data_IF_253902453553
#
_entry.id   IF_253902453553
#
_cell.length_a   1.000
_cell.length_b   1.000
_cell.length_c   1.000
_cell.angle_alpha   90.00
_cell.angle_beta   90.00
_cell.angle_gamma   90.00
#
_symmetry.space_group_name_H-M   'P 1'
#
loop_
_entity.id
_entity.type
_entity.pdbx_description
1 polymer ?
#
# COMPACT_ATOMS: atom_id res chain seq x y z
N UNK A 1 -36.64 11.88 8.26
CA UNK A 1 -35.51 11.90 6.94
C UNK A 1 -34.48 12.47 8.11
N UNK A 2 -33.18 11.50 8.80
CA UNK A 2 -32.31 12.12 9.41
C UNK A 2 -31.68 13.09 8.77
N UNK A 3 -31.27 14.40 9.82
CA UNK A 3 -30.86 15.62 9.64
C UNK A 3 -29.49 15.23 8.99
N UNK A 4 -29.50 16.37 7.88
CA UNK A 4 -28.23 16.81 6.73
C UNK A 4 -27.04 16.79 7.53
N UNK A 5 -25.95 16.59 8.22
CA UNK A 5 -24.77 16.68 8.95
C UNK A 5 -24.31 16.95 7.58
N UNK A 6 -24.28 18.41 7.35
CA UNK A 6 -23.52 19.57 6.68
C UNK A 6 -21.74 19.08 7.00
N UNK A 7 -21.12 19.06 6.26
CA UNK A 7 -19.32 18.60 6.82
C UNK A 7 -18.40 19.64 5.36
N UNK A 8 -17.32 19.77 5.55
CA UNK A 8 -16.52 20.49 4.78
C UNK A 8 -16.09 19.97 3.41
N UNK A 9 -15.73 18.38 3.76
CA UNK A 9 -15.02 17.47 2.98
C UNK A 9 -15.52 16.03 3.24
N UNK A 10 -15.95 15.41 1.96
CA UNK A 10 -16.38 14.08 1.97
C UNK A 10 -14.87 13.55 1.19
N UNK A 11 -14.62 11.95 1.69
CA UNK A 11 -13.63 11.56 1.49
C UNK A 11 -14.48 10.13 0.12
N UNK A 12 -14.28 9.43 -0.28
CA UNK A 12 -15.02 8.73 -1.09
C UNK A 12 -13.91 7.50 -1.34
N UNK A 13 -13.56 6.29 -0.18
CA UNK A 13 -12.49 5.57 0.06
C UNK A 13 -11.20 5.33 0.82
N UNK A 14 -11.08 4.93 1.52
CA UNK A 14 -10.07 4.47 2.54
C UNK A 14 -8.91 3.30 2.45
N UNK A 15 -8.64 3.73 1.43
CA UNK A 15 -6.92 3.63 1.26
C UNK A 15 -6.01 4.31 1.70
N UNK A 16 -4.80 4.39 1.22
CA UNK A 16 -4.02 5.27 1.79
C UNK A 16 -3.94 6.75 1.31
N UNK A 17 -4.66 6.69 -0.25
CA UNK A 17 -4.69 7.99 -0.56
C UNK A 17 -6.44 8.65 0.20
N UNK A 18 -6.85 8.11 0.44
CA UNK A 18 -8.13 8.75 1.08
C UNK A 18 -7.64 8.99 2.28
N UNK A 19 -7.37 8.11 3.00
CA UNK A 19 -6.83 8.73 4.70
C UNK A 19 -5.47 9.76 5.17
N UNK A 20 -4.91 9.82 3.62
CA UNK A 20 -4.12 11.06 3.68
C UNK A 20 -4.44 12.26 3.72
N UNK A 21 -5.60 11.98 2.50
CA UNK A 21 -6.86 13.25 2.42
C UNK A 21 -7.71 14.00 3.55
N UNK A 22 -7.98 12.77 3.82
CA UNK A 22 -8.96 13.27 4.94
C UNK A 22 -8.19 13.47 6.75
N UNK A 23 -6.52 13.57 7.04
CA UNK A 23 -5.69 13.86 7.76
C UNK A 23 -4.88 14.81 7.61
N UNK A 24 -4.68 15.60 6.12
CA UNK A 24 -4.73 16.43 5.63
C UNK A 24 -5.71 17.63 6.52
N UNK A 25 -6.79 16.91 5.94
CA UNK A 25 -8.37 18.19 5.74
C UNK A 25 -8.42 18.68 7.37
N UNK A 26 -8.32 17.26 7.75
CA UNK A 26 -8.45 17.28 9.33
C UNK A 26 -7.43 18.29 10.13
N UNK A 27 -6.36 18.08 9.62
CA UNK A 27 -4.93 19.08 10.28
C UNK A 27 -5.11 20.87 9.78
N UNK A 28 -5.92 20.88 8.78
CA UNK A 28 -6.50 22.25 8.49
C UNK A 28 -7.67 22.56 9.20
N UNK A 29 -8.20 22.27 10.25
CA UNK A 29 -9.49 22.50 10.87
C UNK A 29 -10.74 22.04 10.25
N UNK A 30 -10.65 21.34 9.07
CA UNK A 30 -11.83 20.90 8.58
C UNK A 30 -12.76 19.76 9.09
N UNK A 31 -14.33 19.89 9.06
CA UNK A 31 -14.94 18.27 9.39
C UNK A 31 -15.27 17.66 8.53
N UNK A 32 -14.27 16.12 8.88
CA UNK A 32 -14.47 15.13 7.33
C UNK A 32 -15.37 14.04 7.63
N UNK A 33 -15.58 14.05 6.79
CA UNK A 33 -16.45 12.22 6.64
C UNK A 33 -15.82 11.32 5.42
N UNK A 34 -15.45 10.57 5.80
CA UNK A 34 -15.08 9.19 4.58
C UNK A 34 -16.00 8.17 4.42
N UNK A 35 -16.28 7.94 3.34
CA UNK A 35 -17.31 6.55 2.77
C UNK A 35 -16.22 5.65 2.25
N UNK A 36 -16.50 4.52 2.70
CA UNK A 36 -15.51 3.45 2.38
C UNK A 36 -16.75 2.28 2.46
N UNK A 37 -17.01 1.78 1.09
CA UNK A 37 -17.37 0.47 0.52
C UNK A 37 -16.81 -0.92 1.97
N UNK A 38 -15.46 -1.18 1.50
CA UNK A 38 -14.58 -2.13 2.53
C UNK A 38 -13.36 -2.11 2.07
N UNK A 39 -12.67 -2.92 2.23
CA UNK A 39 -11.05 -2.78 2.41
C UNK A 39 -10.58 -2.32 1.15
N UNK A 40 -9.27 -1.19 0.42
CA UNK A 40 -9.05 -1.30 -0.31
C UNK A 40 -7.89 -1.91 -0.79
N UNK A 41 -7.22 -1.34 -2.25
CA UNK A 41 -5.46 -1.99 -2.46
C UNK A 41 -4.48 -2.07 -1.01
N UNK A 42 -5.20 -1.06 -0.89
CA UNK A 42 -3.64 -1.26 0.57
C UNK A 42 -3.74 -2.25 1.42
N UNK A 43 -4.58 -2.75 1.35
CA UNK A 43 -4.78 -4.04 2.40
C UNK A 43 -3.90 -5.04 1.60
N UNK A 44 -3.76 -5.30 0.24
CA UNK A 44 -3.07 -5.89 -0.59
C UNK A 44 -1.38 -6.05 -0.48
N UNK A 45 -1.18 -4.54 0.09
CA UNK A 45 0.21 -4.50 -0.01
C UNK A 45 0.93 -5.61 0.64
N UNK A 46 2.30 -5.45 0.54
CA UNK A 46 3.11 -6.30 0.65
C UNK A 46 4.09 -5.90 2.39
N UNK A 47 3.44 -4.77 2.65
CA UNK A 47 4.11 -4.08 3.88
C UNK A 47 5.38 -2.95 3.51
N UNK A 48 5.40 -2.79 2.15
CA UNK A 48 6.25 -1.82 1.76
C UNK A 48 5.79 -0.52 1.16
N UNK A 49 6.03 0.24 1.09
CA UNK A 49 5.86 1.89 0.82
C UNK A 49 6.67 2.12 -0.12
N UNK A 50 6.34 2.29 -1.61
CA UNK A 50 7.16 2.07 -2.97
C UNK A 50 6.85 3.93 -2.88
N UNK A 51 8.08 4.73 -3.43
CA UNK A 51 7.72 6.18 -3.84
C UNK A 51 8.53 6.38 -5.46
N UNK A 52 9.02 5.49 -5.66
CA UNK A 52 9.73 5.59 -7.23
C UNK A 52 11.14 4.58 -6.89
N UNK A 53 10.53 3.12 -7.57
CA UNK A 53 11.34 2.43 -8.59
C UNK A 53 11.68 1.90 -9.96
N UNK A 54 12.84 0.45 -10.28
CA UNK A 54 12.20 0.24 -11.56
C UNK A 54 11.98 -1.63 -11.23
N UNK A 55 10.84 -1.76 -10.63
CA UNK A 55 10.85 -3.21 -10.51
C UNK A 55 11.13 -4.41 -11.83
N UNK A 56 10.53 -3.92 -12.96
CA UNK A 56 11.44 -4.31 -14.60
C UNK A 56 13.07 -4.79 -14.40
N UNK A 57 13.63 -3.50 -13.84
CA UNK A 57 15.19 -4.00 -14.03
C UNK A 57 15.75 -4.57 -12.23
N UNK A 58 14.78 -4.86 -11.56
CA UNK A 58 15.23 -5.24 -10.28
C UNK A 58 14.76 -6.84 -10.79
N UNK A 59 13.54 -7.38 -11.59
CA UNK A 59 13.84 -8.67 -11.71
C UNK A 59 14.83 -9.14 -12.46
N UNK A 60 15.06 -8.25 -13.59
CA UNK A 60 16.81 -9.29 -14.39
C UNK A 60 17.74 -8.62 -14.11
N UNK A 61 18.30 -7.23 -13.42
CA UNK A 61 19.90 -7.29 -13.04
C UNK A 61 19.50 -6.34 -11.52
N UNK A 62 18.95 -6.94 -10.54
CA UNK A 62 19.16 -6.54 -8.88
C UNK A 62 20.21 -5.16 -8.81
N UNK A 63 21.30 -6.23 -8.90
CA UNK A 63 22.69 -5.87 -8.85
C UNK A 63 22.82 -4.17 -9.58
N UNK A 64 22.40 -3.93 -10.69
CA UNK A 64 22.51 -2.71 -11.41
C UNK A 64 21.42 -1.42 -10.91
N UNK A 65 20.39 -2.08 -10.17
CA UNK A 65 18.98 -1.18 -9.63
C UNK A 65 19.79 -0.27 -9.15
N UNK A 66 19.31 1.26 -9.58
CA UNK A 66 19.75 2.32 -8.97
C UNK A 66 18.81 2.25 -7.72
N UNK A 67 19.27 2.88 -6.51
CA UNK A 67 18.90 3.09 -4.95
C UNK A 67 18.55 4.41 -4.88
N UNK A 68 19.11 5.70 -5.87
CA UNK A 68 19.15 6.88 -5.62
C UNK A 68 17.29 7.06 -6.32
N UNK A 69 16.43 7.78 -5.07
CA UNK A 69 14.74 8.11 -5.27
C UNK A 69 14.96 9.41 -6.22
N UNK A 70 15.31 10.18 -5.90
CA UNK A 70 15.49 11.30 -6.25
C UNK A 70 15.92 11.21 -8.15
N UNK A 71 16.87 10.00 -8.05
CA UNK A 71 17.35 10.20 -9.82
C UNK A 71 16.36 8.72 -10.84
N UNK A 72 15.63 8.03 -9.61
CA UNK A 72 14.63 7.70 -10.32
C UNK A 72 13.32 8.15 -10.51
N UNK A 73 12.76 9.54 -9.81
CA UNK A 73 11.98 10.25 -9.89
C UNK A 73 12.04 11.04 -11.31
N UNK A 74 13.47 10.98 -11.28
CA UNK A 74 13.77 11.87 -12.53
C UNK A 74 13.51 11.05 -13.85
N UNK A 75 14.12 9.91 -13.59
CA UNK A 75 13.58 8.67 -14.86
C UNK A 75 12.39 8.49 -15.21
N UNK A 76 11.54 8.34 -14.16
CA UNK A 76 10.38 8.22 -14.29
C UNK A 76 9.47 9.14 -15.00
N UNK A 77 10.01 10.63 -14.67
CA UNK A 77 9.11 11.78 -15.45
C UNK A 77 9.65 11.33 -16.67
N UNK A 78 10.49 11.65 -16.92
CA UNK A 78 11.08 11.30 -18.45
C UNK A 78 10.48 10.27 -19.58
N UNK A 79 10.55 9.37 -18.77
CA UNK A 79 9.76 7.58 -19.55
C UNK A 79 8.35 7.62 -19.67
N UNK A 80 7.50 8.37 -18.61
CA UNK A 80 6.24 8.45 -18.46
C UNK A 80 5.46 10.31 -18.12
N UNK A 81 5.69 10.17 -19.39
CA UNK A 81 4.62 11.76 -19.68
C UNK A 81 3.03 12.13 -19.14
N UNK A 82 2.66 10.70 -18.91
CA UNK A 82 1.21 10.65 -18.46
C UNK A 82 1.14 10.34 -16.57
N UNK A 83 2.43 9.96 -16.20
CA UNK A 83 2.47 10.00 -14.65
C UNK A 83 1.79 11.22 -13.71
N UNK A 84 0.89 10.63 -12.35
CA UNK A 84 0.48 11.79 -11.42
C UNK A 84 1.10 12.90 -10.81
N UNK A 85 2.74 12.40 -11.23
CA UNK A 85 3.82 13.42 -10.31
C UNK A 85 3.97 14.51 -11.47
N UNK A 86 3.78 14.47 -12.57
CA UNK A 86 3.42 15.16 -13.35
C UNK A 86 2.78 16.61 -13.11
N UNK A 87 1.73 16.54 -12.12
CA UNK A 87 0.66 17.57 -11.64
C UNK A 87 1.50 18.30 -10.02
N UNK A 88 2.35 17.70 -10.01
CA UNK A 88 3.02 18.53 -9.37
C UNK A 88 4.33 19.43 -9.58
N UNK A 89 4.98 19.53 -11.22
CA UNK A 89 5.98 20.11 -11.72
C UNK A 89 5.92 21.48 -12.12
N UNK A 90 5.10 22.36 -11.58
CA UNK A 90 4.72 23.66 -11.48
C UNK A 90 5.54 24.16 -10.37
N UNK A 91 6.17 23.96 -10.20
CA UNK A 91 7.24 24.60 -9.13
C UNK A 91 8.20 24.95 -9.10
N UNK A 92 8.97 25.52 -8.82
CA UNK A 92 10.51 26.61 -8.93
C UNK A 92 11.27 24.56 -8.22
N UNK A 93 10.57 24.50 -7.17
CA UNK A 93 11.31 22.90 -6.59
C UNK A 93 10.30 21.67 -7.28
N UNK A 94 10.94 20.92 -8.00
CA UNK A 94 9.40 20.07 -9.18
C UNK A 94 9.84 18.86 -7.60
N UNK A 95 11.15 18.09 -7.35
CA UNK A 95 11.07 17.16 -6.61
C UNK A 95 10.48 17.42 -4.71
N UNK A 96 10.85 18.56 -4.04
CA UNK A 96 10.45 18.99 -3.14
C UNK A 96 8.58 19.11 -3.27
N UNK A 97 8.24 19.56 -4.34
CA UNK A 97 6.88 19.39 -4.81
C UNK A 97 5.91 18.03 -4.79
N UNK A 98 7.13 17.04 -5.00
CA UNK A 98 6.20 15.60 -5.17
C UNK A 98 6.25 15.08 -3.55
N UNK A 99 8.03 15.17 -2.88
CA UNK A 99 8.44 14.72 -1.55
C UNK A 99 7.59 15.32 -0.18
N UNK A 100 7.39 16.26 -0.66
CA UNK A 100 6.94 17.39 0.80
C UNK A 100 5.82 16.68 1.22
N UNK A 101 4.38 16.36 0.96
CA UNK A 101 3.42 16.16 0.55
C UNK A 101 3.26 14.61 1.30
N UNK A 102 4.19 13.84 0.42
CA UNK A 102 4.17 12.35 1.22
C UNK A 102 5.31 12.77 2.26
N UNK A 103 6.13 13.31 2.90
CA UNK A 103 7.01 13.35 3.81
C UNK A 103 5.97 13.69 5.19
N UNK A 104 4.70 14.84 4.85
CA UNK A 104 4.00 15.38 5.64
C UNK A 104 2.92 14.52 6.02
N UNK A 105 2.46 13.35 5.30
CA UNK A 105 1.72 12.45 4.97
C UNK A 105 1.98 11.30 6.05
N UNK A 106 3.20 10.91 5.89
CA UNK A 106 3.75 9.42 6.56
C UNK A 106 3.58 10.31 8.06
N UNK A 107 3.96 11.56 8.26
CA UNK A 107 4.58 12.20 9.42
C UNK A 107 2.94 12.06 10.24
N UNK A 108 2.11 12.15 9.59
CA UNK A 108 1.09 12.10 10.63
C UNK A 108 -0.03 10.25 10.11
N UNK A 109 0.43 9.38 9.27
CA UNK A 109 0.14 8.24 9.05
C UNK A 109 0.77 7.50 10.39
N UNK A 110 2.41 7.53 10.37
CA UNK A 110 2.87 7.09 11.02
C UNK A 110 4.00 7.86 11.76
N UNK A 111 3.78 8.24 13.49
CA UNK A 111 4.25 8.75 13.97
C UNK A 111 4.99 7.92 14.99
N UNK A 112 6.19 8.80 15.07
CA UNK A 112 7.50 7.79 15.32
C UNK A 112 6.95 7.05 17.14
N UNK A 113 5.89 7.78 17.80
CA UNK A 113 5.74 6.92 18.98
C UNK A 113 4.63 5.76 19.11
N UNK A 114 4.48 5.59 17.13
CA UNK A 114 3.17 4.47 17.18
C UNK A 114 3.75 3.19 17.28
N UNK A 115 2.90 1.94 17.26
CA UNK A 115 2.90 0.43 17.13
C UNK A 115 3.60 0.54 16.15
N UNK A 116 3.11 1.42 14.97
CA UNK A 116 3.39 1.17 13.28
C UNK A 116 4.32 1.96 13.08
N UNK A 117 5.94 1.45 13.08
CA UNK A 117 6.56 2.24 12.80
C UNK A 117 7.23 2.19 11.66
N UNK A 118 7.60 2.81 11.11
CA UNK A 118 8.28 2.63 9.56
C UNK A 118 10.01 2.88 9.26
N UNK A 119 10.60 2.40 8.78
CA UNK A 119 12.04 2.48 8.47
C UNK A 119 12.08 2.50 6.80
N UNK A 120 13.14 3.71 6.87
CA UNK A 120 13.28 3.91 5.21
C UNK A 120 13.82 5.66 5.31
N UNK A 121 14.08 5.97 3.79
CA UNK A 121 14.43 7.24 3.43
C UNK A 121 13.75 7.66 2.53
N UNK A 122 13.80 9.22 2.40
CA UNK A 122 13.64 9.74 0.86
C UNK A 122 14.74 9.54 0.10
N UNK A 123 15.83 9.25 0.42
CA UNK A 123 17.00 9.73 -0.24
C UNK A 123 17.28 8.37 -1.26
N UNK A 124 17.23 7.42 -0.65
CA UNK A 124 17.35 5.49 -1.05
C UNK A 124 16.34 4.69 -0.56
N UNK A 125 16.13 3.81 -1.76
CA UNK A 125 15.67 2.85 -1.71
C UNK A 125 16.30 1.36 -1.11
N UNK A 126 15.60 1.10 -0.22
CA UNK A 126 16.13 -0.45 0.60
C UNK A 126 16.16 -1.77 0.11
N UNK A 127 16.50 -2.81 0.34
CA UNK A 127 15.71 -4.17 -0.60
C UNK A 127 15.41 -4.99 0.71
N UNK A 128 14.23 -5.07 0.65
CA UNK A 128 13.36 -5.89 1.62
C UNK A 128 13.61 -7.30 0.75
N UNK A 129 13.27 -8.31 1.99
CA UNK A 129 13.30 -9.37 1.57
C UNK A 129 12.11 -9.85 1.29
N UNK A 130 11.36 -10.80 0.20
CA UNK A 130 9.97 -11.95 -0.27
C UNK A 130 10.16 -13.05 0.23
N UNK A 131 9.00 -13.31 0.70
CA UNK A 131 8.65 -14.94 1.49
C UNK A 131 9.23 -16.08 0.32
N UNK A 132 9.15 -15.31 -1.39
CA UNK A 132 9.65 -16.38 -2.76
C UNK A 132 11.49 -16.03 -2.34
N UNK A 133 11.91 -15.64 -1.48
CA UNK A 133 13.77 -15.78 -1.62
C UNK A 133 14.00 -14.63 -2.92
N UNK A 134 13.00 -13.82 -2.91
CA UNK A 134 13.57 -12.75 -4.10
C UNK A 134 13.90 -11.13 -3.33
N UNK A 135 13.91 -10.14 -4.12
CA UNK A 135 14.21 -8.62 -3.12
C UNK A 135 13.17 -8.20 -3.97
N UNK A 136 12.57 -6.79 -2.87
CA UNK A 136 11.92 -5.67 -3.54
C UNK A 136 12.70 -4.49 -3.25
N UNK A 137 12.74 -3.70 -4.43
CA UNK A 137 13.46 -2.30 -3.94
C UNK A 137 12.10 -1.35 -3.21
N UNK A 138 12.28 -0.88 -2.14
CA UNK A 138 11.54 -0.04 -1.51
C UNK A 138 12.10 1.26 -0.78
N UNK A 139 11.13 2.18 -0.68
CA UNK A 139 11.73 3.55 0.07
C UNK A 139 11.43 2.88 1.53
N UNK A 140 10.16 2.24 1.96
CA UNK A 140 10.07 2.33 3.32
C UNK A 140 9.46 0.81 3.56
N UNK A 141 9.48 0.42 4.54
CA UNK A 141 8.73 -0.65 4.84
C UNK A 141 8.74 -0.53 6.46
N UNK A 142 7.50 -1.39 7.00
CA UNK A 142 7.29 -1.39 8.58
C UNK A 142 9.14 -2.08 9.05
N UNK A 143 8.77 -1.65 10.66
CA UNK A 143 10.10 -2.21 11.56
C UNK A 143 10.17 -3.35 11.70
N UNK A 144 11.27 -4.45 11.48
CA UNK A 144 11.46 -5.08 11.87
C UNK A 144 10.96 -6.16 10.24
N UNK A 145 11.01 -5.88 8.96
CA UNK A 145 11.05 -6.21 8.16
C UNK A 145 12.64 -7.02 7.67
N UNK A 146 12.31 -8.01 7.02
CA UNK A 146 13.56 -8.34 6.53
C UNK A 146 14.58 -7.44 5.63
N UNK A 147 15.77 -6.83 5.74
CA UNK A 147 16.58 -6.22 4.20
C UNK A 147 17.55 -6.95 3.86
N UNK A 148 17.72 -6.88 2.87
CA UNK A 148 19.43 -7.28 2.68
C UNK A 148 20.21 -6.46 3.19
N UNK A 149 21.55 -6.91 3.89
CA UNK A 149 22.75 -6.19 4.50
C UNK A 149 22.09 -6.55 6.08
N UNK A 150 20.82 -6.83 6.42
CA UNK A 150 20.91 -6.90 8.04
C UNK A 150 21.83 -8.10 8.20
N UNK A 151 22.51 -8.06 9.75
CA UNK A 151 23.20 -8.65 10.37
C UNK A 151 22.83 -9.78 10.96
N UNK A 152 21.25 -9.71 11.03
CA UNK A 152 20.23 -11.10 11.19
C UNK A 152 20.52 -11.92 10.35
N UNK A 153 20.86 -11.37 8.90
CA UNK A 153 21.00 -12.39 7.50
C UNK A 153 22.31 -13.21 7.37
N UNK A 154 23.30 -12.77 8.57
CA UNK A 154 24.78 -13.61 8.20
C UNK A 154 24.27 -15.11 8.50
N UNK A 155 23.82 -15.61 9.81
CA UNK A 155 23.27 -16.95 9.77
C UNK A 155 21.72 -17.06 10.49
N UNK A 156 21.28 -17.13 9.69
CA UNK A 156 19.53 -16.88 9.73
C UNK A 156 19.02 -18.77 10.05
N UNK A 157 18.04 -18.79 10.72
CA UNK A 157 16.93 -19.49 10.97
C UNK A 157 15.66 -19.25 10.33
N UNK A 158 15.30 -20.14 9.23
CA UNK A 158 14.25 -19.64 8.43
C UNK A 158 13.36 -20.78 8.79
N UNK A 159 12.28 -20.19 9.29
CA UNK A 159 11.20 -20.74 10.15
C UNK A 159 10.07 -21.11 9.29
N UNK A 160 9.22 -22.21 8.66
CA UNK A 160 8.53 -22.62 8.47
C UNK A 160 7.23 -23.17 9.23
N UNK A 161 6.20 -23.07 9.08
CA UNK A 161 4.66 -23.74 9.57
C UNK A 161 4.23 -24.68 9.22
N UNK A 162 4.04 -26.30 9.44
CA UNK A 162 3.34 -27.31 9.28
C UNK A 162 2.24 -26.79 8.85
N UNK A 163 1.48 -25.95 9.14
CA UNK A 163 -0.20 -25.93 9.24
C UNK A 163 -0.14 -24.86 7.96
N UNK A 164 1.39 -24.09 7.35
CA UNK A 164 1.54 -23.09 6.52
C UNK A 164 2.04 -23.41 5.19
N UNK A 165 1.39 -24.37 4.11
CA UNK A 165 2.59 -24.56 2.92
C UNK A 165 2.98 -23.92 2.07
N UNK A 166 2.06 -22.92 2.49
CA UNK A 166 2.53 -21.82 0.78
C UNK A 166 4.06 -20.90 1.29
N UNK A 167 4.70 -21.24 2.03
CA UNK A 167 5.89 -21.18 2.93
C UNK A 167 7.29 -22.25 2.76
N UNK A 168 7.63 -22.77 2.00
CA UNK A 168 8.63 -23.57 2.39
C UNK A 168 10.43 -22.87 3.15
N UNK A 169 10.33 -23.03 4.18
CA UNK A 169 12.06 -22.82 4.99
C UNK A 169 12.93 -23.67 4.13
N UNK A 170 13.12 -24.38 3.16
CA UNK A 170 14.13 -25.36 3.00
C UNK A 170 14.32 -24.63 1.65
N UNK A 171 13.48 -24.51 0.55
CA UNK A 171 13.20 -23.53 -0.65
C UNK A 171 13.99 -22.27 -0.14
N UNK A 172 13.58 -21.37 0.39
CA UNK A 172 13.76 -19.87 0.52
C UNK A 172 15.35 -19.40 0.64
N UNK A 173 15.95 -20.50 0.98
CA UNK A 173 17.95 -20.19 1.00
C UNK A 173 18.30 -20.32 -0.43
N UNK A 174 17.50 -21.71 -1.15
CA UNK A 174 17.97 -22.26 -2.20
C UNK A 174 17.68 -21.26 -3.48
N UNK A 175 16.85 -20.13 -3.23
CA UNK A 175 16.59 -18.73 -4.32
C UNK A 175 17.29 -17.43 -3.74
N UNK A 176 17.34 -17.50 -2.68
CA UNK A 176 17.57 -16.35 -1.69
C UNK A 176 19.44 -16.15 -2.05
N UNK A 177 20.13 -17.34 -2.04
CA UNK A 177 21.57 -17.16 -1.79
C UNK A 177 22.56 -16.83 -3.02
N UNK A 178 22.00 -17.42 -4.17
CA UNK A 178 22.44 -17.05 -5.40
C UNK A 178 22.35 -15.40 -5.86
N UNK A 179 21.27 -14.94 -5.20
CA UNK A 179 20.64 -13.46 -5.88
C UNK A 179 21.40 -12.43 -4.19
N UNK A 180 21.93 -13.33 -3.32
CA UNK A 180 22.67 -12.11 -2.26
C UNK A 180 24.13 -12.75 -2.64
N UNK A 181 24.28 -13.51 -3.10
CA UNK A 181 25.62 -13.40 -3.81
C UNK A 181 26.12 -12.45 -4.88
N UNK A 182 24.90 -12.32 -5.81
CA UNK A 182 25.07 -11.21 -7.04
C UNK A 182 25.17 -9.86 -6.10
N UNK A 183 24.60 -9.97 -4.87
CA UNK A 183 24.25 -8.40 -4.42
C UNK A 183 25.45 -7.96 -3.52
N UNK A 184 26.26 -9.01 -3.45
CA UNK A 184 27.38 -8.26 -2.38
C UNK A 184 27.25 -8.89 -1.31
N UNK A 185 26.28 -9.64 -0.64
CA UNK A 185 25.57 -9.76 0.50
C UNK A 185 25.46 -11.32 0.58
N UNK A 186 26.62 -11.89 0.30
CA UNK A 186 26.76 -13.56 0.80
C UNK A 186 25.97 -13.92 2.11
N UNK A 187 24.86 -15.11 1.92
CA UNK A 187 24.55 -15.85 3.24
C UNK A 187 25.60 -16.96 3.60
N UNK A 188 26.55 -16.29 4.94
CA UNK A 188 27.08 -17.41 5.36
C UNK A 188 27.32 -18.40 5.64
N UNK A 189 25.80 -19.00 5.96
CA UNK A 189 25.02 -20.23 6.96
C UNK A 189 24.04 -19.91 6.69
N UNK A 190 23.16 -20.73 7.12
CA UNK A 190 21.94 -20.66 7.62
C UNK A 190 20.92 -21.85 7.49
N UNK A 191 19.93 -22.19 8.00
CA UNK A 191 19.51 -23.26 9.16
C UNK A 191 17.65 -22.62 8.48
N UNK A 192 17.13 -24.10 8.27
CA UNK A 192 16.11 -24.23 7.73
C UNK A 192 14.98 -24.96 9.03
N UNK A 193 13.98 -24.73 8.95
CA UNK A 193 13.28 -25.55 10.06
C UNK A 193 11.30 -25.47 10.00
N UNK A 194 10.90 -26.75 10.51
CA UNK A 194 9.69 -26.21 10.39
C UNK A 194 9.06 -26.46 12.04
N UNK A 195 8.24 -25.70 12.60
CA UNK A 195 7.47 -25.74 13.66
C UNK A 195 5.85 -26.21 13.72
N UNK A 196 5.16 -26.56 14.66
CA UNK A 196 3.68 -26.77 14.67
C UNK A 196 3.56 -26.07 16.22
N UNK A 197 2.22 -24.97 15.53
CA UNK A 197 1.52 -24.26 16.64
C UNK A 197 0.16 -24.58 16.98
N UNK A 198 -0.46 -25.48 16.04
CA UNK A 198 -1.87 -25.97 15.87
C UNK A 198 -2.09 -27.33 15.37
N UNK A 199 -2.91 -27.74 15.70
CA UNK A 199 -3.56 -29.08 15.05
C UNK A 199 -4.26 -29.19 13.91
N UNK A 200 -4.81 -27.80 13.78
CA UNK A 200 -5.17 -27.58 12.28
C UNK A 200 -4.53 -27.91 10.92
N UNK A 201 -4.79 -28.46 9.50
CA UNK A 201 -3.93 -29.26 9.22
C UNK A 201 -3.84 -28.27 8.14
N UNK A 202 -4.28 -27.49 7.96
CA UNK A 202 -3.83 -26.38 6.92
C UNK A 202 -4.39 -24.68 7.65
N UNK A 203 -3.70 -23.60 7.50
CA UNK A 203 -3.91 -21.92 7.85
C UNK A 203 -3.39 -21.15 7.07
N UNK A 204 -4.35 -20.44 6.48
CA UNK A 204 -3.97 -19.43 5.55
C UNK A 204 -3.01 -18.17 6.42
N UNK A 205 -2.55 -17.18 5.87
CA UNK A 205 -1.53 -16.31 6.71
C UNK A 205 -2.19 -15.40 7.94
N UNK A 206 -3.41 -14.82 7.67
CA UNK A 206 -4.22 -14.35 8.33
C UNK A 206 -4.77 -14.63 9.27
N UNK A 207 -4.76 -16.11 9.28
CA UNK A 207 -5.70 -17.20 10.42
C UNK A 207 -4.15 -17.44 11.21
N UNK A 208 -3.25 -18.08 10.67
CA UNK A 208 -2.06 -17.93 11.65
C UNK A 208 -1.71 -16.66 12.67
N UNK A 209 -1.63 -15.48 11.70
CA UNK A 209 -1.85 -14.17 12.75
C UNK A 209 -2.74 -13.98 13.42
N UNK A 210 -3.65 -14.38 13.63
CA UNK A 210 -5.44 -14.38 14.51
C UNK A 210 -4.92 -15.16 15.74
N UNK A 211 -4.31 -16.40 15.25
CA UNK A 211 -3.91 -17.43 16.18
C UNK A 211 -3.05 -16.80 17.08
N UNK A 212 -1.83 -16.46 16.22
CA UNK A 212 -0.73 -15.73 17.34
C UNK A 212 -1.06 -14.22 18.22
N UNK A 213 -2.35 -13.90 18.11
CA UNK A 213 -2.91 -12.96 19.09
C UNK A 213 -3.31 -13.58 20.55
N UNK A 214 -3.71 -14.92 20.63
CA UNK A 214 -3.91 -15.77 21.46
C UNK A 214 -2.64 -15.76 22.21
N UNK A 215 -2.29 -15.82 23.66
CA UNK A 215 -1.02 -15.80 24.38
C UNK A 215 -0.28 -17.06 24.58
N UNK A 216 -1.07 -17.97 24.64
CA UNK A 216 -1.08 -19.71 24.57
C UNK A 216 -0.33 -19.92 23.40
N UNK A 217 -0.65 -19.73 22.42
CA UNK A 217 -0.68 -19.76 20.81
C UNK A 217 0.42 -19.33 20.52
N UNK A 218 0.60 -17.90 20.94
CA UNK A 218 2.12 -17.05 20.77
C UNK A 218 3.49 -17.60 21.66
N UNK A 219 2.80 -18.27 22.50
CA UNK A 219 3.70 -18.98 23.72
C UNK A 219 4.59 -20.27 23.05
N UNK A 220 3.53 -20.84 22.38
CA UNK A 220 4.10 -22.60 22.02
C UNK A 220 5.06 -22.21 20.57
N UNK A 221 4.25 -20.86 20.37
CA UNK A 221 5.45 -20.66 19.15
C UNK A 221 6.82 -19.79 19.25
N UNK A 222 6.72 -19.11 20.08
CA UNK A 222 7.53 -18.74 20.89
C UNK A 222 9.15 -20.01 21.43
N UNK A 223 7.99 -20.66 21.96
CA UNK A 223 9.22 -21.98 22.74
C UNK A 223 9.04 -23.07 21.29
N UNK A 224 9.09 -23.23 20.21
CA UNK A 224 9.04 -24.01 19.52
C UNK A 224 10.52 -23.84 18.48
N UNK A 225 10.08 -22.32 18.24
CA UNK A 225 11.40 -21.87 17.42
C UNK A 225 12.92 -21.14 18.51
N UNK A 226 12.64 -21.50 20.12
CA UNK A 226 13.60 -21.36 20.74
C UNK A 226 14.01 -23.15 20.88
N UNK A 227 13.22 -23.80 20.89
CA UNK A 227 13.77 -24.94 20.66
C UNK A 227 14.93 -25.89 19.25
N UNK A 228 14.20 -25.09 18.75
CA UNK A 228 15.27 -25.35 16.71
C UNK A 228 16.27 -24.36 16.96
N UNK A 229 16.44 -22.90 18.00
CA UNK A 229 17.24 -21.80 17.81
C UNK A 229 18.80 -22.99 18.86
N UNK A 230 18.34 -23.30 19.71
CA UNK A 230 18.88 -24.53 20.54
C UNK A 230 20.69 -24.78 19.56
N UNK A 231 19.52 -25.87 18.63
CA UNK A 231 20.59 -26.56 17.54
C UNK A 231 21.08 -26.24 16.55
N UNK A 232 21.63 -24.99 16.49
CA UNK A 232 22.48 -23.97 15.52
C UNK A 232 23.11 -23.26 16.10
N UNK A 233 24.01 -23.31 16.58
CA UNK A 233 25.03 -22.25 17.35
C UNK A 233 25.69 -21.13 16.54
N UNK A 234 25.96 -20.16 16.99
CA UNK A 234 26.27 -18.87 16.15
C UNK A 234 24.94 -18.19 15.02
N UNK A 235 24.06 -18.93 15.52
CA UNK A 235 22.48 -18.35 15.15
C UNK A 235 22.87 -16.50 14.98
N UNK A 236 22.47 -15.77 13.89
CA UNK A 236 22.35 -14.41 13.96
C UNK A 236 20.86 -13.68 14.14
N UNK A 237 20.06 -14.33 13.66
CA UNK A 237 18.75 -14.08 13.31
C UNK A 237 17.22 -15.15 12.83
N UNK A 238 16.39 -14.84 13.69
CA UNK A 238 15.40 -15.88 12.72
C UNK A 238 14.41 -15.11 11.87
N UNK A 239 13.93 -15.95 10.69
CA UNK A 239 13.52 -14.90 9.08
C UNK A 239 12.67 -15.87 9.38
N UNK A 240 10.79 -15.24 9.63
CA UNK A 240 9.47 -15.39 9.28
C UNK A 240 8.81 -15.48 8.19
N UNK A 241 7.51 -16.26 7.79
CA UNK A 241 7.02 -15.86 6.66
C UNK A 241 5.99 -14.36 7.67
N UNK A 242 5.37 -14.14 6.14
CA UNK A 242 4.33 -12.80 7.05
C UNK A 242 3.05 -13.44 7.64
N UNK A 243 3.56 -13.72 8.64
CA UNK A 243 2.28 -14.43 9.83
C UNK A 243 2.33 -13.87 11.11
N UNK A 244 3.11 -13.00 11.73
CA UNK A 244 2.81 -12.27 12.87
C UNK A 244 1.40 -11.65 12.71
N UNK A 245 1.20 -11.40 14.38
CA UNK A 245 -0.01 -11.04 14.80
C UNK A 245 -0.40 -9.48 14.21
N UNK A 246 -1.42 -9.39 13.74
CA UNK A 246 -1.96 -8.28 13.47
C UNK A 246 -1.73 -6.89 14.51
N UNK A 247 -2.21 -7.40 16.17
CA UNK A 247 -1.96 -5.83 17.32
C UNK A 247 -0.51 -6.56 18.02
N UNK A 248 -0.61 -8.02 18.31
CA UNK A 248 0.85 -8.12 19.21
C UNK A 248 1.78 -7.77 18.83
N UNK A 249 2.39 -8.01 17.57
CA UNK A 249 3.52 -8.00 16.93
C UNK A 249 4.74 -7.73 17.36
N UNK A 250 4.98 -6.80 18.10
CA UNK A 250 6.30 -6.20 18.79
C UNK A 250 6.33 -6.90 19.84
N UNK A 251 5.60 -6.90 20.39
CA UNK A 251 5.89 -8.11 22.44
C UNK A 251 5.96 -9.40 21.53
N UNK A 252 5.31 -9.97 20.21
CA UNK A 252 5.92 -11.07 20.14
C UNK A 252 7.64 -11.09 19.48
N UNK A 253 7.40 -10.20 18.74
CA UNK A 253 9.44 -10.27 18.46
C UNK A 253 10.67 -9.63 19.71
N UNK A 254 9.76 -9.34 20.40
CA UNK A 254 9.99 -8.82 21.59
C UNK A 254 10.26 -10.29 23.01
N UNK A 255 9.52 -10.91 22.82
CA UNK A 255 9.24 -12.47 23.27
C UNK A 255 10.50 -13.01 22.56
N UNK A 256 10.78 -13.02 21.34
CA UNK A 256 11.27 -14.16 20.29
C UNK A 256 13.05 -14.23 21.01
N UNK A 257 13.03 -12.21 20.55
CA UNK A 257 14.77 -11.95 20.98
C UNK A 257 14.90 -12.57 22.65
N UNK A 258 13.80 -12.36 23.35
CA UNK A 258 14.48 -13.20 24.77
C UNK A 258 14.61 -14.38 24.38
N UNK A 259 13.62 -15.07 24.23
CA UNK A 259 13.89 -16.77 24.07
C UNK A 259 15.12 -17.22 23.17
N UNK A 260 15.02 -16.50 22.48
CA UNK A 260 15.99 -17.22 21.12
C UNK A 260 17.57 -16.51 21.47
N UNK A 261 17.92 -15.39 21.73
CA UNK A 261 18.92 -14.53 22.10
C UNK A 261 19.56 -13.50 20.88
N UNK A 262 18.57 -13.81 19.57
CA UNK A 262 18.48 -13.02 18.64
C UNK A 262 17.78 -12.75 17.82
N UNK A 263 17.40 -11.12 17.03
CA UNK A 263 16.28 -10.99 16.15
C UNK A 263 15.76 -11.47 15.34
N UNK A 264 14.20 -11.61 15.23
CA UNK A 264 13.40 -12.04 14.22
C UNK A 264 12.99 -11.11 13.21
N UNK A 265 12.59 -11.27 12.08
CA UNK A 265 12.56 -10.62 11.11
C UNK A 265 11.27 -11.01 10.38
N UNK A 266 10.94 -10.32 9.73
CA UNK A 266 9.67 -11.04 9.18
C UNK A 266 9.64 -10.65 7.14
N UNK A 267 9.35 -11.80 6.47
CA UNK A 267 9.32 -11.53 4.67
C UNK A 267 7.88 -10.77 4.60
N UNK A 268 8.50 -9.77 3.51
CA UNK A 268 7.61 -9.49 2.72
C UNK A 268 6.30 -10.68 2.08
N UNK A 269 5.13 -10.76 2.08
CA UNK A 269 4.10 -11.31 2.08
C UNK A 269 3.23 -10.86 0.82
N UNK A 270 2.71 -11.89 0.14
CA UNK A 270 1.64 -11.64 -0.58
C UNK A 270 0.34 -11.87 -0.78
N UNK A 271 -0.76 -11.19 -1.02
CA UNK A 271 -2.04 -11.51 -1.08
C UNK A 271 -2.81 -12.92 -0.58
N UNK A 272 -3.14 -13.26 0.50
CA UNK A 272 -3.78 -12.13 1.17
C UNK A 272 -2.85 -11.51 2.48
N UNK A 273 -2.40 -10.70 2.20
CA UNK A 273 -1.11 -9.95 2.86
C UNK A 273 -1.02 -10.04 4.42
N UNK A 274 -0.82 -10.28 5.46
CA UNK A 274 -1.10 -9.92 6.76
C UNK A 274 -0.25 -8.74 6.90
N UNK A 275 0.88 -8.45 6.53
CA UNK A 275 1.32 -6.69 6.83
C UNK A 275 0.56 -5.70 6.30
N UNK A 276 -0.38 -6.24 4.69
CA UNK A 276 -1.22 -5.11 4.07
C UNK A 276 -2.68 -5.11 5.18
N UNK A 277 -3.25 -5.84 5.71
CA UNK A 277 -4.29 -5.76 6.52
C UNK A 277 -3.67 -5.13 8.08
N UNK A 278 -2.45 -5.40 8.58
CA UNK A 278 -2.38 -4.48 9.26
C UNK A 278 -2.07 -3.17 9.43
N UNK A 279 -1.78 -2.94 8.20
CA UNK A 279 -1.36 -1.26 7.49
C UNK A 279 -3.26 -0.68 7.50
N UNK A 280 -3.79 -1.76 6.59
CA UNK A 280 -5.47 -1.38 6.74
C UNK A 280 -6.17 -0.83 8.17
N UNK A 281 -5.86 -2.04 9.02
CA UNK A 281 -6.27 -1.68 10.52
C UNK A 281 -5.61 -0.60 11.07
N UNK A 282 -4.18 -0.01 10.68
CA UNK A 282 -4.09 0.98 11.01
C UNK A 282 -4.02 2.60 10.44
N UNK A 283 -4.67 2.01 9.38
CA UNK A 283 -4.77 3.50 8.83
C UNK A 283 -6.33 3.76 9.16
N UNK A 284 -7.41 2.76 9.68
CA UNK A 284 -8.46 2.75 10.73
C UNK A 284 -8.28 3.54 11.87
N UNK A 285 -7.57 3.29 12.32
CA UNK A 285 -7.09 3.41 13.84
C UNK A 285 -6.72 4.86 13.98
N UNK A 286 -5.72 5.45 12.86
CA UNK A 286 -5.79 6.99 12.54
C UNK A 286 -6.72 7.43 12.64
N UNK A 287 -7.78 7.53 11.13
CA UNK A 287 -8.84 7.82 10.97
C UNK A 287 -9.76 7.91 11.99
N UNK A 288 -9.89 7.08 13.25
CA UNK A 288 -11.07 7.16 14.54
C UNK A 288 -10.06 8.23 15.36
N UNK A 289 -9.44 7.78 15.61
CA UNK A 289 -8.25 8.86 16.43
C UNK A 289 -8.54 10.26 16.08
N UNK A 290 -8.10 10.44 14.75
CA UNK A 290 -8.23 12.09 14.04
C UNK A 290 -9.49 12.77 14.22
N UNK A 291 -10.92 12.13 14.68
CA UNK A 291 -12.12 12.31 14.50
C UNK A 291 -13.07 11.96 13.19
N UNK A 292 -12.38 11.51 12.24
CA UNK A 292 -13.26 11.40 11.01
C UNK A 292 -13.99 10.67 11.15
N UNK A 293 -15.19 11.01 10.55
CA UNK A 293 -16.76 10.47 10.52
C UNK A 293 -16.52 9.41 9.57
N UNK A 294 -16.95 8.08 10.10
CA UNK A 294 -16.40 6.99 9.07
C UNK A 294 -18.23 6.67 8.98
N UNK A 295 -18.46 6.54 7.34
CA UNK A 295 -19.71 5.83 6.66
C UNK A 295 -19.42 4.73 6.12
N UNK A 296 -19.49 3.37 6.54
CA UNK A 296 -19.20 1.96 6.02
C UNK A 296 -20.66 1.64 5.28
N UNK A 297 -20.44 2.22 3.77
CA UNK A 297 -21.49 2.18 2.60
C UNK A 297 -20.78 2.68 1.41
N UNK A 298 -21.73 2.78 0.29
CA UNK A 298 -21.29 2.41 -1.02
C UNK A 298 -22.21 3.83 -1.66
N UNK A 299 -21.44 5.13 -1.63
CA UNK A 299 -21.82 6.03 -3.02
C UNK A 299 -22.97 5.35 -4.18
N UNK A 300 -24.12 5.27 -3.55
CA UNK A 300 -24.78 4.86 -5.34
C UNK A 300 -25.44 6.26 -5.83
N UNK A 301 -25.66 7.38 -5.80
CA UNK A 301 -25.95 8.55 -6.54
C UNK A 301 -25.54 9.60 -5.63
N UNK A 302 -25.69 10.83 -6.48
CA UNK A 302 -25.40 12.36 -6.04
C UNK A 302 -26.14 13.49 -6.71
N UNK A 303 -25.78 14.04 -5.82
CA UNK A 303 -26.84 15.58 -6.65
C UNK A 303 -26.11 16.81 -7.19
N UNK A 304 -25.68 17.39 -8.12
CA UNK A 304 -24.88 18.64 -8.38
C UNK A 304 -25.74 19.29 -9.55
N UNK A 305 -25.61 20.69 -9.22
CA UNK A 305 -25.78 21.69 -10.46
C UNK A 305 -24.95 22.29 -10.47
N UNK A 306 -24.99 22.97 -11.51
CA UNK A 306 -23.95 24.10 -12.08
C UNK A 306 -22.42 23.95 -12.29
N UNK A 307 -22.07 22.83 -12.32
CA UNK A 307 -20.91 21.96 -12.04
C UNK A 307 -20.11 22.04 -10.82
N UNK A 308 -20.80 21.76 -9.38
CA UNK A 308 -21.11 21.42 -8.06
C UNK A 308 -22.10 20.36 -7.53
N UNK A 309 -21.09 19.47 -7.24
CA UNK A 309 -21.60 18.50 -6.18
C UNK A 309 -22.30 18.95 -5.02
N UNK A 310 -23.36 19.10 -4.76
CA UNK A 310 -23.79 19.49 -3.44
C UNK A 310 -24.13 18.27 -1.96
N UNK A 311 -24.15 17.08 -2.50
CA UNK A 311 -24.36 15.94 -2.06
C UNK A 311 -24.40 14.66 -2.46
N UNK A 312 -23.76 13.65 -1.14
CA UNK A 312 -23.54 12.33 -2.09
C UNK A 312 -24.94 11.60 -1.29
N UNK A 313 -25.45 10.50 -1.91
CA UNK A 313 -26.47 9.51 -1.60
C UNK A 313 -25.46 8.03 -1.52
N UNK A 314 -25.67 7.59 0.06
CA UNK A 314 -24.55 6.36 0.60
C UNK A 314 -25.78 5.59 1.52
N UNK A 315 -25.76 4.21 0.41
CA UNK A 315 -26.36 3.09 1.00
C UNK A 315 -25.22 2.28 2.25
N UNK A 316 -25.86 1.80 2.71
CA UNK A 316 -25.39 1.62 3.97
C UNK A 316 -26.23 0.37 4.80
N UNK A 317 -26.08 -0.72 5.31
CA UNK A 317 -26.63 -1.68 6.07
C UNK A 317 -28.15 -1.18 6.67
N UNK A 318 -27.83 -0.03 7.78
CA UNK A 318 -28.94 0.55 7.98
C UNK A 318 -29.59 1.58 7.26
N UNK A 319 -29.95 1.58 5.24
CA UNK A 319 -30.58 2.40 4.89
C UNK A 319 -29.97 3.11 3.85
N UNK A 320 -30.24 4.13 3.28
CA UNK A 320 -29.86 5.02 2.49
C UNK A 320 -29.75 5.96 3.26
N UNK A 321 -28.32 6.92 3.02
CA UNK A 321 -28.13 8.18 3.90
C UNK A 321 -27.88 9.34 2.66
N UNK A 322 -28.04 10.49 2.87
CA UNK A 322 -27.67 11.79 1.77
C UNK A 322 -26.84 12.46 2.59
N UNK A 323 -25.86 12.62 2.51
CA UNK A 323 -24.75 13.55 2.97
C UNK A 323 -23.95 14.81 2.01
N UNK A 324 -24.30 15.80 2.68
CA UNK A 324 -23.80 17.44 2.18
C UNK A 324 -22.72 17.59 2.32
N UNK A 325 -21.45 18.28 1.47
CA UNK A 325 -20.60 18.68 1.76
C UNK A 325 -19.77 19.91 0.78
N UNK A 326 -19.45 20.67 1.25
CA UNK A 326 -18.40 21.52 -0.25
C UNK A 326 -18.07 21.33 -0.95
N UNK A 327 -16.75 20.16 -0.78
CA UNK A 327 -16.30 19.90 -1.37
C UNK A 327 -15.50 17.95 -1.40
N UNK A 328 -15.45 17.27 -2.05
CA UNK A 328 -15.25 16.10 -2.28
C UNK A 328 -14.12 15.23 -3.20
N UNK A 329 -13.81 13.89 -2.29
CA UNK A 329 -12.37 13.78 -3.00
C UNK A 329 -12.81 12.31 -3.24
N UNK A 330 -12.78 11.70 -4.31
CA UNK A 330 -12.55 10.74 -4.81
C UNK A 330 -11.15 9.78 -4.93
N UNK A 331 -10.98 8.97 -4.33
CA UNK A 331 -10.03 8.14 -3.79
C UNK A 331 -10.39 6.61 -3.68
N UNK A 332 -11.14 6.12 -4.97
CA UNK A 332 -11.73 4.89 -4.79
C UNK A 332 -11.09 4.32 -5.48
N UNK A 333 -9.74 3.91 -5.70
CA UNK A 333 -8.48 3.41 -6.37
C UNK A 333 -8.61 3.04 -7.77
N UNK A 334 -8.48 2.02 -8.63
CA UNK A 334 -8.62 2.02 -9.74
C UNK A 334 -9.22 0.33 -9.89
N UNK A 335 -9.29 -0.62 -10.80
CA UNK A 335 -10.00 -1.77 -11.13
C UNK A 335 -9.65 -2.62 -9.64
N UNK A 336 -8.99 -2.78 -8.88
CA UNK A 336 -8.44 -3.52 -7.30
C UNK A 336 -9.54 -2.76 -6.22
N UNK A 337 -9.77 -1.59 -6.44
CA UNK A 337 -10.39 -0.98 -5.08
C UNK A 337 -11.86 -0.85 -6.16
N UNK A 338 -12.17 -1.11 -7.13
CA UNK A 338 -13.44 -0.42 -7.24
C UNK A 338 -14.08 0.91 -8.20
N UNK A 339 -12.49 1.53 -8.13
CA UNK A 339 -13.01 2.60 -8.72
C UNK A 339 -13.26 3.22 -9.75
N UNK A 340 -12.67 2.23 -10.99
CA UNK A 340 -13.01 2.13 -12.31
C UNK A 340 -13.46 0.57 -12.48
N UNK A 341 -14.87 0.54 -13.22
CA UNK A 341 -15.76 -0.83 -13.59
C UNK A 341 -15.15 -0.59 -15.28
N UNK A 342 -15.45 -2.10 -15.39
CA UNK A 342 -15.48 -2.63 -17.42
C UNK A 342 -17.37 -2.92 -17.32
N UNK A 343 -17.45 -2.51 -18.02
CA UNK A 343 -18.84 -2.63 -18.74
C UNK A 343 -18.62 -2.70 -20.24
N UNK A 344 -19.47 -2.30 -21.21
CA UNK A 344 -19.17 -2.90 -22.74
C UNK A 344 -17.85 -1.15 -22.47
N UNK A 345 -18.06 -0.35 -22.01
CA UNK A 345 -17.00 0.40 -21.46
C UNK A 345 -16.31 0.67 -20.43
N UNK A 346 -15.00 1.59 -19.95
CA UNK A 346 -14.21 1.97 -19.04
C UNK A 346 -14.94 3.01 -18.55
N UNK A 347 -15.84 3.03 -17.34
CA UNK A 347 -16.62 4.15 -16.74
C UNK A 347 -16.10 4.26 -15.09
N UNK A 348 -15.69 5.31 -14.63
CA UNK A 348 -16.02 5.54 -12.79
C UNK A 348 -17.46 5.57 -12.29
N UNK A 349 -18.14 4.88 -11.60
CA UNK A 349 -19.42 4.54 -11.49
C UNK A 349 -20.00 5.49 -10.61
N UNK A 350 -19.31 6.50 -9.95
CA UNK A 350 -20.09 7.16 -8.54
C UNK A 350 -20.38 8.59 -9.78
N UNK A 351 -19.81 9.46 -10.36
CA UNK A 351 -19.53 10.54 -10.66
C UNK A 351 -19.63 10.81 -12.53
N UNK A 352 -19.99 9.30 -12.95
CA UNK A 352 -19.62 9.29 -14.39
C UNK A 352 -18.74 10.14 -15.13
N UNK A 353 -17.21 10.06 -14.45
CA UNK A 353 -16.38 10.74 -15.08
C UNK A 353 -16.02 10.12 -16.68
N UNK A 354 -14.85 10.54 -17.40
CA UNK A 354 -14.86 9.94 -18.25
C UNK A 354 -13.22 9.15 -17.63
N UNK A 355 -12.96 8.31 -18.25
CA UNK A 355 -11.51 7.16 -18.33
C UNK A 355 -11.02 7.63 -19.69
N UNK A 356 -9.80 7.99 -18.94
CA UNK A 356 -8.37 8.27 -20.32
C UNK A 356 -7.16 7.11 -19.81
N UNK A 357 -6.64 7.09 -21.22
CA UNK A 357 -5.18 6.53 -21.27
C UNK A 357 -4.71 7.23 -22.10
N UNK A 358 -3.55 7.69 -21.65
CA UNK A 358 -3.16 9.14 -22.62
C UNK A 358 -3.79 10.37 -22.29
N UNK A 359 -4.21 10.50 -23.96
CA UNK A 359 -4.75 11.52 -24.32
C UNK A 359 -6.43 11.41 -24.91
N UNK A 360 -6.15 9.71 -24.74
CA UNK A 360 -7.60 9.36 -25.32
C UNK A 360 -7.95 8.58 -24.34
N UNK A 361 -9.81 9.34 -24.44
CA UNK A 361 -10.95 8.74 -23.83
C UNK A 361 -11.32 7.31 -24.07
N UNK A 362 -11.35 6.29 -23.13
CA UNK A 362 -11.35 4.85 -23.37
C UNK A 362 -12.51 4.45 -23.67
N UNK A 363 -13.06 4.27 -24.49
CA UNK A 363 -14.65 3.88 -25.33
C UNK A 363 -14.51 2.28 -24.88
N UNK A 364 -15.56 1.36 -25.78
CA UNK A 364 -15.34 0.29 -25.64
C UNK A 364 -14.23 -0.52 -26.30
N UNK A 365 -13.58 -1.29 -25.36
CA UNK A 365 -12.47 -2.07 -25.19
C UNK A 365 -12.81 -3.41 -24.81
N UNK A 366 -12.28 -4.40 -26.17
CA UNK A 366 -12.08 -5.82 -25.44
C UNK A 366 -11.28 -6.36 -24.12
N UNK A 367 -11.77 -7.38 -23.72
CA UNK A 367 -11.59 -7.36 -22.26
C UNK A 367 -10.10 -7.95 -22.11
N UNK A 368 -9.59 -8.53 -23.60
CA UNK A 368 -8.39 -9.72 -24.34
C UNK A 368 -7.31 -8.04 -24.30
N UNK A 369 -7.22 -6.75 -24.49
CA UNK A 369 -6.88 -5.92 -25.11
C UNK A 369 -6.57 -4.86 -23.01
N UNK A 370 -7.05 -5.43 -22.25
CA UNK A 370 -6.43 -4.71 -21.27
C UNK A 370 -5.16 -5.18 -20.61
N UNK A 371 -4.92 -6.32 -20.93
CA UNK A 371 -3.75 -7.17 -20.57
C UNK A 371 -2.79 -7.48 -21.64
N UNK A 372 -1.93 -7.82 -21.27
CA UNK A 372 -0.43 -7.88 -22.10
C UNK A 372 -0.04 -9.60 -22.19
N UNK A 373 0.11 -10.77 -22.80
CA UNK A 373 0.54 -11.65 -22.55
C UNK A 373 2.06 -11.37 -21.98
N UNK A 374 2.60 -10.41 -22.19
CA UNK A 374 4.73 -10.44 -21.94
C UNK A 374 3.67 -9.23 -20.68
N UNK A 375 4.26 -9.89 -19.31
CA UNK A 375 3.99 -9.41 -18.25
C UNK A 375 4.91 -8.04 -17.79
N UNK A 376 6.07 -7.73 -18.62
CA UNK A 376 6.75 -6.84 -18.18
C UNK A 376 6.51 -5.86 -19.43
N UNK A 377 5.21 -5.90 -20.45
CA UNK A 377 4.50 -5.11 -20.95
C UNK A 377 3.84 -4.15 -20.72
N UNK A 378 3.08 -2.78 -21.07
CA UNK A 378 2.54 -2.37 -20.07
C UNK A 378 0.94 -2.76 -20.35
N UNK A 379 -0.07 -2.83 -19.40
CA UNK A 379 -1.20 -3.36 -19.19
C UNK A 379 -2.32 -2.02 -19.20
N UNK A 380 -3.14 -1.62 -19.90
CA UNK A 380 -4.37 -0.72 -20.05
C UNK A 380 -5.01 -0.77 -18.71
N UNK A 381 -5.06 -2.16 -17.95
CA UNK A 381 -5.43 -2.06 -16.68
C UNK A 381 -5.03 -1.50 -15.47
N UNK A 382 -3.30 -1.09 -15.78
CA UNK A 382 -3.22 -0.66 -14.85
C UNK A 382 -3.07 1.82 -14.89
N UNK A 383 -3.41 1.66 -16.70
CA UNK A 383 -2.60 2.81 -16.74
C UNK A 383 -4.03 3.75 -16.89
N UNK A 384 -5.00 3.31 -17.40
CA UNK A 384 -6.30 3.88 -17.40
C UNK A 384 -6.60 4.63 -16.44
N UNK A 385 -7.29 5.71 -15.87
CA UNK A 385 -7.73 6.28 -15.17
C UNK A 385 -8.13 7.63 -15.36
N UNK A 386 -8.20 8.66 -14.49
CA UNK A 386 -8.72 9.87 -14.57
C UNK A 386 -8.08 10.78 -14.90
N UNK A 387 -8.07 11.68 -15.82
CA UNK A 387 -7.07 12.40 -16.02
C UNK A 387 -7.38 13.87 -15.21
N UNK A 388 -6.51 14.41 -14.56
CA UNK A 388 -6.79 16.00 -14.21
C UNK A 388 -5.73 16.97 -14.33
N UNK A 389 -6.56 17.83 -13.45
CA UNK A 389 -5.38 19.44 -13.43
C UNK A 389 -4.28 19.43 -12.59
N UNK A 390 -3.81 20.66 -12.56
CA UNK A 390 -2.76 20.81 -11.59
C UNK A 390 -3.15 20.76 -9.90
N UNK A 391 -4.84 21.02 -9.64
CA UNK A 391 -5.23 20.87 -8.56
C UNK A 391 -6.09 19.61 -8.07
N UNK A 392 -5.55 18.73 -9.10
CA UNK A 392 -6.06 17.51 -9.23
C UNK A 392 -7.76 17.50 -9.12
N UNK A 393 -8.50 18.00 -10.15
CA UNK A 393 -9.67 17.96 -10.36
C UNK A 393 -10.07 17.62 -11.92
N UNK A 394 -10.57 16.33 -11.64
CA UNK A 394 -11.35 15.40 -13.09
C UNK A 394 -11.68 16.02 -13.93
N UNK A 395 -10.72 16.07 -15.39
CA UNK A 395 -11.02 16.68 -16.73
C UNK A 395 -12.12 16.06 -17.38
N UNK A 396 -12.74 16.61 -18.25
CA UNK A 396 -13.24 15.95 -19.26
C UNK A 396 -13.05 15.93 -20.48
N UNK A 397 -13.40 15.87 -21.19
CA UNK A 397 -12.67 15.57 -22.77
C UNK A 397 -12.43 17.08 -23.60
N UNK A 398 -12.98 18.11 -22.92
CA UNK A 398 -12.56 19.17 -23.69
C UNK A 398 -11.08 20.30 -23.03
N UNK A 399 -11.06 18.84 -21.65
CA UNK A 399 -9.82 19.80 -20.90
C UNK A 399 -10.20 20.60 -19.44
N UNK A 400 -11.70 20.72 -19.30
CA UNK A 400 -12.32 21.43 -18.30
C UNK A 400 -12.65 20.52 -17.09
N UNK A 401 -12.09 21.17 -15.93
CA UNK A 401 -12.41 20.28 -14.79
C UNK A 401 -14.02 19.87 -14.85
N UNK A 402 -14.83 18.55 -14.94
CA UNK A 402 -16.07 18.38 -14.97
C UNK A 402 -16.59 18.84 -13.38
N UNK A 403 -16.17 18.99 -12.26
CA UNK A 403 -16.97 19.35 -11.17
C UNK A 403 -16.05 20.58 -10.96
N UNK A 404 -15.93 21.51 -9.84
CA UNK A 404 -15.20 22.53 -9.75
C UNK A 404 -14.66 22.45 -8.55
N UNK A 405 -15.79 21.48 -7.69
CA UNK A 405 -15.46 21.45 -6.04
C UNK A 405 -15.41 19.82 -6.14
N UNK A 406 -14.73 18.71 -6.65
CA UNK A 406 -14.67 17.52 -6.88
C UNK A 406 -12.72 16.86 -7.36
N UNK A 407 -12.21 16.40 -6.13
CA UNK A 407 -10.65 16.18 -6.66
C UNK A 407 -10.39 14.94 -6.64
N UNK A 408 -9.02 14.11 -7.57
CA UNK A 408 -9.16 12.99 -7.38
C UNK A 408 -7.64 12.24 -6.71
N UNK A 409 -7.74 11.21 -6.50
CA UNK A 409 -6.72 10.64 -5.61
C UNK A 409 -6.12 9.52 -5.52
N UNK A 410 -5.23 8.93 -5.66
CA UNK A 410 -4.52 7.81 -5.55
C UNK A 410 -4.45 7.12 -7.32
N UNK A 411 -4.97 5.92 -6.89
CA UNK A 411 -4.79 5.02 -8.50
C UNK A 411 -6.14 5.28 -8.93
N UNK A 412 -7.02 5.95 -8.81
CA UNK A 412 -8.03 6.19 -9.68
C UNK A 412 -7.67 7.06 -10.75
N UNK A 413 -6.07 8.25 -10.60
CA UNK A 413 -5.70 8.99 -11.60
C UNK A 413 -4.66 8.42 -12.87
N UNK A 414 -4.81 8.66 -13.75
CA UNK A 414 -4.25 7.69 -15.20
C UNK A 414 -3.05 7.67 -15.23
N UNK A 415 -1.91 7.01 -15.80
CA UNK A 415 -0.55 7.04 -16.16
C UNK A 415 0.12 6.45 -14.95
N UNK A 416 0.07 6.27 -13.77
CA UNK A 416 0.73 5.56 -13.10
C UNK A 416 0.48 3.66 -12.94
N UNK A 417 1.74 3.21 -13.26
CA UNK A 417 1.07 1.65 -12.98
C UNK A 417 2.40 0.90 -12.30
N UNK A 418 2.07 1.04 -10.70
CA UNK A 418 2.56 0.32 -9.55
C UNK A 418 3.43 -0.65 -9.83
N UNK A 419 3.17 -1.59 -11.02
CA UNK A 419 4.00 -2.62 -11.27
C UNK A 419 5.37 -2.40 -12.12
N UNK A 420 5.28 -1.37 -12.34
CA UNK A 420 6.25 -0.85 -13.60
C UNK A 420 6.70 0.25 -13.21
N UNK A 421 6.61 0.98 -12.15
CA UNK A 421 7.19 2.37 -11.99
C UNK A 421 7.35 2.55 -10.21
N UNK A 422 6.32 1.17 -9.18
CA UNK A 422 7.64 1.24 -8.24
C UNK A 422 7.26 2.80 -7.42
N UNK A 423 5.80 3.38 -7.71
CA UNK A 423 4.98 4.28 -7.31
C UNK A 423 3.98 4.01 -6.30
N UNK A 424 3.49 3.70 -5.95
CA UNK A 424 1.58 3.03 -5.44
C UNK A 424 1.67 3.97 -4.30
N UNK A 425 2.18 3.80 -3.55
CA UNK A 425 2.33 4.75 -2.14
C UNK A 425 2.17 6.16 -2.53
N UNK A 426 3.33 6.41 -2.82
CA UNK A 426 3.89 8.07 -3.27
C UNK A 426 3.02 8.74 -3.90
N UNK A 427 2.25 7.93 -5.07
CA UNK A 427 1.15 8.17 -6.00
C UNK A 427 0.01 8.99 -4.71
N UNK A 428 -0.48 7.90 -4.06
CA UNK A 428 -1.29 7.73 -2.96
C UNK A 428 -1.31 8.77 -1.95
N UNK A 429 0.04 9.08 -1.71
CA UNK A 429 0.21 10.13 -0.39
C UNK A 429 0.17 11.07 -1.30
N UNK A 430 1.25 11.25 -1.77
CA UNK A 430 1.23 12.74 -2.82
C UNK A 430 -0.10 13.23 -3.18
N UNK A 431 -0.33 12.80 -3.68
CA UNK A 431 -2.36 13.27 -4.55
C UNK A 431 -2.99 13.56 -3.51
N UNK A 432 -3.30 12.19 -2.88
CA UNK A 432 -4.12 12.08 -1.20
C UNK A 432 -3.74 13.54 0.05
N UNK A 433 -2.65 14.06 0.15
CA UNK A 433 -2.11 14.88 0.72
C UNK A 433 -2.47 16.20 0.04
N UNK A 434 -2.32 16.62 -0.68
CA UNK A 434 -2.38 17.60 -1.52
C UNK A 434 -4.01 18.25 -1.88
N UNK A 435 -4.98 17.00 -2.19
CA UNK A 435 -6.29 17.11 -2.00
C UNK A 435 -7.07 17.43 -0.57
N UNK A 436 -6.23 17.17 0.28
CA UNK A 436 -6.80 17.63 1.55
C UNK A 436 -6.54 18.67 2.34
N UNK A 437 -5.08 19.29 2.17
CA UNK A 437 -4.68 20.79 1.72
C UNK A 437 -5.60 21.48 0.79
N UNK A 438 -5.72 21.62 -0.18
CA UNK A 438 -6.27 22.63 -1.37
C UNK A 438 -7.75 23.01 -0.93
N UNK A 439 -8.09 23.99 0.04
CA UNK A 439 -8.78 24.99 -0.26
C UNK A 439 -9.04 26.06 -0.89
#
# INVERSE_FOLDING_TARGET
MKSETAVNLIVIGSGLAGTAAALAAVRSGQKVVMVSRGSGASHLSSGALDLADDPLAMAGHPEQVCRDIHQNLKQLLLRNSSHPYHLFLDSADPMGAILNPIQEALSQLFPAQGDFRLAGSFAQNRFALTALGTIKATAFTVEAMALLGDPCLARPLVIGLEEYPDFDPAFWPQVAAPLFERMGAPLTGGQSSWIRVSDAPELSSPEIARLLEEAEAAERFCSAIREEAKAFPGLTGVLLPAVLPFQNRNRLLERLLEVTGVPARELLGWPPSVPGLRLGLHLEDRLQRSGVGLIRGSVAGFEAAARKIHSVEVETAGGARKVAADRFVLASGSFAGGGLRKGKSFCEPIFNLPVFCGEHVVGEIFTQKLTHEVISQPHLLFTCGLKADASLRPLGPGGEPVYENLAAAGAILQGSDPSRDGTGAGVALATGWRTGQSL
#
